data_IF_657142063164
#
_entry.id   IF_657142063164
#
_cell.length_a   1.000
_cell.length_b   1.000
_cell.length_c   1.000
_cell.angle_alpha   90.00
_cell.angle_beta   90.00
_cell.angle_gamma   90.00
#
_symmetry.space_group_name_H-M   'P 1'
#
loop_
_entity.id
_entity.type
_entity.pdbx_description
1 polymer ?
#
# COMPACT_ATOMS: atom_id res chain seq x y z
N UNK A 1 -21.81 -11.09 7.28
CA UNK A 1 -20.82 -10.47 7.75
C UNK A 1 -21.27 -9.78 9.24
N UNK A 2 -19.72 -10.14 9.74
CA UNK A 2 -20.39 -10.04 11.68
C UNK A 2 -19.55 -8.29 11.58
N UNK A 3 -20.66 -7.41 11.98
CA UNK A 3 -20.59 -6.04 12.73
C UNK A 3 -19.04 -5.52 13.31
N UNK A 4 -18.44 -4.29 13.06
CA UNK A 4 -17.72 -3.91 14.28
C UNK A 4 -17.61 -4.42 15.69
N UNK A 5 -19.19 -4.03 15.86
CA UNK A 5 -19.87 -3.99 17.29
C UNK A 5 -20.15 -5.11 17.72
N UNK A 6 -19.84 -6.19 17.14
CA UNK A 6 -20.44 -7.65 17.91
C UNK A 6 -19.55 -7.88 18.86
N UNK A 7 -20.31 -8.29 20.03
CA UNK A 7 -19.26 -8.44 21.22
C UNK A 7 -18.25 -8.85 21.09
N UNK A 8 -17.62 -9.94 19.80
CA UNK A 8 -16.56 -10.96 20.11
C UNK A 8 -15.01 -9.75 19.77
N UNK A 9 -15.60 -8.53 19.25
CA UNK A 9 -14.67 -7.80 18.98
C UNK A 9 -14.68 -6.04 20.29
N UNK A 10 -15.65 -6.43 20.95
CA UNK A 10 -15.38 -5.57 22.31
C UNK A 10 -14.42 -4.69 22.94
N UNK A 11 -13.18 -6.01 23.62
CA UNK A 11 -12.60 -5.37 24.04
C UNK A 11 -11.32 -5.19 23.28
N UNK A 12 -10.91 -5.50 21.86
CA UNK A 12 -10.35 -5.19 20.95
C UNK A 12 -10.57 -4.07 20.63
N UNK A 13 -11.97 -3.78 20.20
CA UNK A 13 -11.97 -2.03 19.51
C UNK A 13 -12.10 -1.21 20.71
N UNK A 14 -12.55 -1.43 22.23
CA UNK A 14 -11.91 -0.64 22.73
C UNK A 14 -10.61 0.07 22.69
N UNK A 15 -9.39 -0.77 22.83
CA UNK A 15 -8.02 -0.29 22.98
C UNK A 15 -7.63 0.55 21.64
N UNK A 16 -8.28 -0.01 20.59
CA UNK A 16 -8.09 0.99 18.92
C UNK A 16 -9.23 2.35 19.45
N UNK A 17 -10.35 2.46 20.18
CA UNK A 17 -10.69 3.36 20.32
C UNK A 17 -10.23 4.29 21.43
N UNK A 18 -9.38 3.87 22.36
CA UNK A 18 -8.39 4.75 23.31
C UNK A 18 -7.55 5.28 22.28
N UNK A 19 -6.43 4.04 20.98
CA UNK A 19 -5.59 5.01 20.49
C UNK A 19 -6.43 5.96 19.71
N UNK A 20 -7.66 6.00 19.30
CA UNK A 20 -7.69 6.70 18.07
C UNK A 20 -8.04 8.34 19.03
N UNK A 21 -8.44 8.11 20.02
CA UNK A 21 -8.59 9.24 21.12
C UNK A 21 -6.91 9.91 21.82
N UNK A 22 -6.15 9.13 21.34
CA UNK A 22 -4.87 9.10 22.23
C UNK A 22 -4.54 9.13 23.50
N UNK A 23 -5.38 8.06 24.33
CA UNK A 23 -5.24 8.51 25.55
C UNK A 23 -4.34 6.72 25.66
N UNK A 24 -3.79 5.85 24.71
CA UNK A 24 -2.75 5.09 24.68
C UNK A 24 -1.98 5.10 23.19
N UNK A 25 -0.58 4.80 23.86
CA UNK A 25 0.73 4.81 22.41
C UNK A 25 -0.03 3.74 21.17
N UNK A 26 0.80 3.98 20.41
CA UNK A 26 0.80 2.82 19.36
C UNK A 26 1.15 1.42 19.52
N UNK A 27 2.41 2.04 20.94
CA UNK A 27 3.24 0.41 21.51
C UNK A 27 2.29 0.32 22.67
N UNK A 28 1.82 0.33 23.09
CA UNK A 28 0.69 -0.19 24.22
C UNK A 28 -0.01 -0.62 23.71
N UNK A 29 -0.86 0.11 22.26
CA UNK A 29 -2.29 -0.68 22.08
C UNK A 29 -1.79 -1.89 21.45
N UNK A 30 -0.57 -1.94 20.77
CA UNK A 30 0.34 -3.16 20.13
C UNK A 30 0.21 -4.58 21.36
N UNK A 31 0.83 -4.59 22.26
CA UNK A 31 1.12 -4.94 23.37
C UNK A 31 0.01 -5.77 24.12
N UNK A 32 -0.92 -4.82 24.42
CA UNK A 32 -2.90 -4.90 24.92
C UNK A 32 -3.09 -5.86 23.90
N UNK A 33 -3.26 -5.27 22.36
CA UNK A 33 -3.79 -6.02 21.25
C UNK A 33 -3.43 -7.66 21.26
N UNK A 34 -2.18 -7.71 21.36
CA UNK A 34 -1.18 -8.80 21.50
C UNK A 34 -1.31 -10.24 22.26
N UNK A 35 -1.91 -9.16 23.50
CA UNK A 35 -2.31 -9.93 24.89
C UNK A 35 -3.22 -10.73 24.98
N UNK A 36 -4.69 -9.43 24.36
CA UNK A 36 -5.50 -10.07 24.31
C UNK A 36 -5.95 -11.25 22.88
N UNK A 37 -5.37 -10.87 22.20
CA UNK A 37 -5.50 -12.21 20.57
C UNK A 37 -4.43 -13.45 20.98
N UNK A 38 -3.84 -13.71 22.13
CA UNK A 38 -3.13 -14.61 22.28
C UNK A 38 -3.86 -15.66 23.89
N UNK A 39 -4.59 -14.95 24.43
CA UNK A 39 -5.09 -15.40 25.60
C UNK A 39 -6.13 -16.57 25.52
N UNK A 40 -6.28 -16.56 25.05
CA UNK A 40 -7.01 -18.37 24.65
C UNK A 40 -6.26 -19.11 24.29
N UNK A 41 -5.05 -19.75 24.40
CA UNK A 41 -4.38 -20.98 23.64
C UNK A 41 -5.26 -22.12 23.29
N UNK A 42 -6.44 -22.57 23.30
CA UNK A 42 -6.82 -23.36 23.08
C UNK A 42 -7.68 -23.29 21.17
N UNK A 43 -7.43 -21.93 21.06
CA UNK A 43 -7.97 -20.94 19.54
C UNK A 43 -7.06 -19.50 19.23
N UNK A 44 -6.21 -19.77 19.48
CA UNK A 44 -5.51 -19.03 18.58
C UNK A 44 -5.17 -18.43 17.77
N UNK A 45 -5.64 -19.31 16.41
CA UNK A 45 -5.72 -18.74 15.06
C UNK A 45 -7.23 -18.40 15.48
N UNK A 46 -8.03 -18.42 15.75
CA UNK A 46 -9.65 -17.39 16.07
C UNK A 46 -9.22 -16.28 16.99
N UNK A 47 -8.32 -15.97 17.56
CA UNK A 47 -7.41 -14.89 18.08
C UNK A 47 -7.22 -13.78 17.24
N UNK A 48 -6.02 -14.31 16.21
CA UNK A 48 -5.23 -13.56 15.55
C UNK A 48 -6.34 -13.29 14.11
N UNK A 49 -6.88 -14.13 13.90
CA UNK A 49 -7.78 -14.06 12.73
C UNK A 49 -8.67 -13.09 13.54
N UNK A 50 -9.35 -12.62 13.96
CA UNK A 50 -10.07 -11.90 14.79
C UNK A 50 -9.59 -10.30 15.15
N UNK A 51 -8.33 -10.48 14.89
CA UNK A 51 -7.41 -9.34 15.34
C UNK A 51 -7.40 -8.63 13.87
N UNK A 52 -7.34 -9.23 13.49
CA UNK A 52 -6.86 -8.47 11.49
C UNK A 52 -8.43 -8.34 11.24
N UNK A 53 -9.38 -9.20 11.23
CA UNK A 53 -10.59 -8.17 10.58
C UNK A 53 -10.77 -6.91 11.46
N UNK A 54 -10.85 -6.93 12.56
CA UNK A 54 -11.09 -5.88 13.01
C UNK A 54 -10.43 -4.44 12.37
N UNK A 55 -8.74 -4.97 12.74
CA UNK A 55 -8.10 -3.48 12.01
C UNK A 55 -8.39 -3.42 10.58
N UNK A 56 -8.80 -4.40 9.85
CA UNK A 56 -9.13 -4.41 8.18
C UNK A 56 -10.55 -3.57 8.41
N UNK A 57 -11.58 -3.46 9.33
CA UNK A 57 -12.88 -2.76 9.62
C UNK A 57 -12.41 -1.46 10.26
N UNK A 58 -11.57 -1.66 10.94
CA UNK A 58 -11.12 -0.15 11.15
C UNK A 58 -10.36 0.51 9.98
N UNK A 59 -9.72 -0.04 9.33
CA UNK A 59 -8.97 1.03 8.49
C UNK A 59 -9.82 1.18 7.43
N UNK A 60 -11.01 0.23 6.94
CA UNK A 60 -12.00 0.32 5.83
C UNK A 60 -13.04 1.47 6.50
N UNK A 61 -13.47 1.58 7.69
CA UNK A 61 -14.62 2.61 8.23
C UNK A 61 -14.14 3.97 9.16
N UNK A 62 -12.79 4.22 9.31
CA UNK A 62 -12.13 5.08 9.87
C UNK A 62 -10.91 5.44 9.55
N UNK A 63 -10.94 6.16 8.23
CA UNK A 63 -9.62 6.45 7.19
C UNK A 63 -8.64 7.55 7.68
N UNK A 64 -9.74 8.45 8.89
CA UNK A 64 -8.71 9.01 9.41
C UNK A 64 -7.84 8.81 10.41
N UNK A 65 -8.29 7.62 11.18
CA UNK A 65 -6.85 6.53 11.60
C UNK A 65 -5.70 5.74 11.05
N UNK A 66 -5.70 5.57 9.93
CA UNK A 66 -4.53 5.05 9.54
C UNK A 66 -3.35 4.72 9.60
N UNK A 67 -2.82 6.31 9.45
CA UNK A 67 -1.42 6.50 10.26
C UNK A 67 -1.20 6.07 11.91
N UNK A 68 -2.55 5.89 12.68
CA UNK A 68 -2.23 5.16 14.27
C UNK A 68 -2.39 3.75 13.81
N UNK A 69 -3.17 3.34 13.11
CA UNK A 69 -3.22 1.24 12.66
C UNK A 69 -1.98 1.49 12.22
N UNK A 70 -1.51 2.02 11.02
CA UNK A 70 -0.17 1.63 10.74
C UNK A 70 1.04 1.30 11.80
N UNK A 71 0.82 2.52 12.67
CA UNK A 71 2.10 2.26 13.26
C UNK A 71 1.81 1.35 14.54
N UNK A 72 0.81 0.87 15.02
CA UNK A 72 0.81 -0.15 15.69
C UNK A 72 0.67 -1.77 15.01
N UNK A 73 0.24 -1.57 13.70
CA UNK A 73 0.95 -2.97 12.74
C UNK A 73 2.38 -3.21 12.92
N UNK A 74 3.01 -1.72 13.04
CA UNK A 74 4.79 -1.67 12.89
C UNK A 74 4.76 -2.49 14.31
N UNK A 75 4.40 -2.06 15.30
CA UNK A 75 4.65 -2.40 16.71
C UNK A 75 4.28 -3.41 17.40
N UNK A 76 3.20 -4.37 16.28
CA UNK A 76 3.35 -5.39 16.08
C UNK A 76 4.58 -6.42 15.63
N UNK A 77 4.52 -5.75 14.42
CA UNK A 77 5.89 -6.37 13.98
C UNK A 77 7.11 -6.45 14.73
N UNK A 78 7.40 -5.61 15.59
CA UNK A 78 8.66 -5.31 16.32
C UNK A 78 8.32 -6.20 17.68
N UNK A 79 7.40 -6.71 17.89
CA UNK A 79 7.24 -7.47 19.40
C UNK A 79 7.88 -9.05 19.43
N UNK A 80 8.39 -8.86 20.43
CA UNK A 80 9.36 -10.30 20.59
C UNK A 80 8.34 -11.70 20.47
N UNK A 81 9.14 -12.75 20.35
CA UNK A 81 8.40 -13.85 19.76
C UNK A 81 7.28 -14.16 20.55
N UNK A 82 6.17 -14.51 20.66
CA UNK A 82 4.80 -14.94 21.19
C UNK A 82 5.24 -16.35 21.81
N UNK A 83 5.13 -16.57 22.90
CA UNK A 83 5.10 -17.85 23.75
C UNK A 83 3.75 -18.31 24.63
N UNK A 84 3.55 -19.96 24.55
CA UNK A 84 2.77 -20.19 25.67
C UNK A 84 3.40 -19.60 27.31
N UNK A 85 2.24 -20.29 27.64
CA UNK A 85 2.38 -20.37 29.25
C UNK A 85 3.34 -21.22 29.60
N UNK A 86 3.66 -22.14 29.18
CA UNK A 86 4.83 -22.82 29.39
C UNK A 86 6.38 -22.45 28.80
N UNK A 87 5.90 -21.53 27.91
CA UNK A 87 7.56 -21.03 27.24
C UNK A 87 8.00 -21.24 26.33
N UNK A 88 7.09 -22.01 25.43
CA UNK A 88 7.34 -22.45 24.44
C UNK A 88 6.87 -21.41 22.92
N UNK A 89 7.48 -21.80 22.03
CA UNK A 89 7.36 -20.68 21.06
C UNK A 89 5.95 -20.89 20.46
N UNK A 90 5.05 -20.06 20.10
CA UNK A 90 3.86 -20.25 19.50
C UNK A 90 3.91 -19.95 17.60
N UNK A 91 3.70 -20.59 16.94
CA UNK A 91 3.78 -21.04 15.75
C UNK A 91 2.49 -20.92 15.23
N UNK A 92 2.23 -20.29 14.20
CA UNK A 92 0.63 -20.50 13.08
C UNK A 92 1.10 -20.74 11.89
N UNK A 93 0.88 -21.75 11.04
CA UNK A 93 1.30 -22.01 9.64
C UNK A 93 3.11 -21.71 9.71
N UNK A 94 3.62 -22.52 10.48
CA UNK A 94 5.14 -22.07 10.74
C UNK A 94 5.54 -21.03 10.76
N UNK A 95 4.87 -19.74 11.04
CA UNK A 95 5.26 -18.41 10.68
C UNK A 95 5.17 -17.94 12.81
N UNK A 96 6.55 -16.92 13.37
CA UNK A 96 6.15 -16.48 14.34
C UNK A 96 5.16 -15.15 13.84
N UNK A 97 4.44 -15.38 15.11
CA UNK A 97 2.97 -14.49 15.23
C UNK A 97 3.20 -13.27 15.14
N UNK A 98 4.63 -12.18 15.82
CA UNK A 98 4.44 -11.02 15.39
C UNK A 98 5.22 -10.37 14.87
N UNK A 99 6.30 -11.42 14.28
CA UNK A 99 7.47 -11.25 13.08
C UNK A 99 6.88 -11.19 11.86
N UNK A 100 6.01 -12.22 11.39
CA UNK A 100 5.46 -12.85 10.37
C UNK A 100 4.19 -12.40 9.91
N UNK A 101 3.17 -12.07 11.39
CA UNK A 101 1.98 -11.45 10.63
C UNK A 101 1.39 -12.61 10.30
N UNK A 102 1.21 -13.95 10.47
CA UNK A 102 0.09 -15.29 9.77
C UNK A 102 -0.93 -14.95 9.58
N UNK A 103 -1.44 -14.79 8.03
CA UNK A 103 -3.11 -14.56 7.92
C UNK A 103 -3.15 -13.38 7.60
N UNK A 104 -2.38 -12.78 7.90
CA UNK A 104 -2.87 -10.59 7.29
C UNK A 104 -2.54 -10.89 5.87
N UNK A 105 -1.37 -11.17 5.61
CA UNK A 105 -1.91 -11.19 3.81
C UNK A 105 -3.04 -12.04 2.89
N UNK A 106 -3.32 -12.65 3.84
CA UNK A 106 -4.19 -13.91 3.26
C UNK A 106 -5.51 -12.86 3.18
N UNK A 107 -5.76 -12.31 4.27
CA UNK A 107 -6.77 -11.18 4.19
C UNK A 107 -6.70 -10.67 2.97
N UNK A 108 -5.77 -9.70 3.09
CA UNK A 108 -5.69 -8.88 1.94
C UNK A 108 -6.16 -9.81 0.41
N UNK A 109 -5.53 -10.38 0.49
CA UNK A 109 -5.73 -11.09 -1.02
C UNK A 109 -7.78 -11.76 -0.98
N UNK A 110 -8.05 -11.62 -0.08
CA UNK A 110 -9.45 -11.59 -0.01
C UNK A 110 -10.12 -10.82 -0.11
N UNK A 111 -9.85 -9.70 0.38
CA UNK A 111 -10.09 -8.09 0.28
C UNK A 111 -9.99 -7.75 -1.24
N UNK A 112 -9.52 -7.74 -1.91
CA UNK A 112 -8.84 -7.66 -3.25
C UNK A 112 -9.68 -8.11 -4.24
N UNK A 113 -10.72 -9.26 -3.91
CA UNK A 113 -11.68 -10.04 -5.11
C UNK A 113 -13.06 -8.81 -4.15
N UNK A 114 -13.04 -8.07 -3.95
CA UNK A 114 -14.30 -6.69 -3.47
C UNK A 114 -14.35 -6.14 -4.52
N UNK A 115 -15.97 -6.45 -4.93
CA UNK A 115 -15.99 -5.41 -6.30
C UNK A 115 -17.22 -4.13 -6.00
N UNK A 116 -17.55 -3.28 -6.79
CA UNK A 116 -18.81 -2.37 -6.70
C UNK A 116 -19.85 -2.87 -6.71
N UNK A 117 -20.60 -3.67 -6.07
CA UNK A 117 -22.21 -3.92 -6.47
C UNK A 117 -23.27 -3.13 -7.20
N UNK A 118 -24.11 -3.91 -7.70
CA UNK A 118 -25.11 -3.31 -8.39
C UNK A 118 -26.11 -3.04 -7.42
N UNK A 119 -26.74 -2.18 -7.10
CA UNK A 119 -27.52 -1.63 -6.26
C UNK A 119 -28.31 -0.73 -5.84
N UNK A 120 -28.58 -0.20 -4.24
CA UNK A 120 -28.87 1.25 -4.22
C UNK A 120 -27.64 1.92 -4.03
N UNK A 121 -27.68 3.56 -4.44
CA UNK A 121 -26.85 4.21 -3.86
C UNK A 121 -25.82 4.34 -2.98
N UNK A 122 -26.56 3.95 -1.45
CA UNK A 122 -25.58 3.74 -0.52
C UNK A 122 -24.74 2.53 -0.62
N UNK A 123 -25.31 1.71 -0.81
CA UNK A 123 -24.95 0.13 -0.77
C UNK A 123 -23.77 0.51 -1.49
N UNK A 124 -23.39 0.88 -3.07
CA UNK A 124 -22.41 1.36 -3.95
C UNK A 124 -21.54 2.42 -3.72
N UNK A 125 -21.94 3.35 -2.60
CA UNK A 125 -20.96 4.00 -2.13
C UNK A 125 -20.33 4.25 -0.93
N UNK A 126 -20.94 2.88 0.05
CA UNK A 126 -19.98 2.32 1.12
C UNK A 126 -19.53 1.27 0.40
N UNK A 127 -19.43 0.22 -0.82
CA UNK A 127 -18.27 -0.39 -1.27
C UNK A 127 -17.15 0.34 -1.86
N UNK A 128 -17.71 1.30 -2.87
CA UNK A 128 -16.54 2.41 -3.03
C UNK A 128 -15.63 3.06 -1.86
N UNK A 129 -16.14 3.61 -1.42
CA UNK A 129 -15.32 3.87 0.39
C UNK A 129 -14.26 2.93 0.84
N UNK A 130 -15.15 1.52 1.48
CA UNK A 130 -14.11 0.62 1.09
C UNK A 130 -13.20 0.21 0.35
N UNK A 131 -12.90 0.33 -0.75
CA UNK A 131 -11.98 -0.05 -1.44
C UNK A 131 -10.99 1.09 -1.74
N UNK A 132 -11.44 2.32 -2.00
CA UNK A 132 -10.35 3.80 -1.88
C UNK A 132 -9.48 3.08 -0.62
N UNK A 133 -10.29 3.48 0.98
CA UNK A 133 -9.51 3.19 1.95
C UNK A 133 -8.83 2.29 2.12
N UNK A 134 -9.03 0.87 1.63
CA UNK A 134 -8.30 -0.33 1.18
C UNK A 134 -6.96 -0.37 0.95
N UNK A 135 -7.13 0.47 -0.32
CA UNK A 135 -6.13 0.82 -0.81
C UNK A 135 -5.10 1.71 -0.35
N UNK A 136 -5.31 2.94 0.11
CA UNK A 136 -4.84 4.01 0.90
C UNK A 136 -4.47 3.39 2.12
N UNK A 137 -4.79 2.41 2.92
CA UNK A 137 -4.34 1.59 4.34
C UNK A 137 -3.27 1.04 3.79
N UNK A 138 -3.29 0.05 2.86
CA UNK A 138 -2.14 -0.66 2.05
C UNK A 138 -0.74 -0.05 1.60
N UNK A 139 -0.84 0.86 0.56
CA UNK A 139 -0.37 1.55 0.31
C UNK A 139 0.58 1.99 1.73
N UNK A 140 -0.22 3.25 2.82
CA UNK A 140 0.53 3.26 3.97
C UNK A 140 1.57 2.46 4.34
N UNK A 141 0.51 0.45 4.55
CA UNK A 141 1.17 0.31 5.31
C UNK A 141 2.82 -0.19 4.96
N UNK A 142 2.92 -0.59 3.41
CA UNK A 142 3.66 -0.22 2.29
C UNK A 142 4.94 0.66 2.45
N UNK A 143 4.91 2.02 2.76
CA UNK A 143 5.16 2.95 2.81
C UNK A 143 6.30 3.30 4.11
N UNK A 144 6.26 2.49 5.12
CA UNK A 144 6.30 2.08 6.35
C UNK A 144 8.30 1.32 6.06
N UNK A 145 8.20 0.50 4.60
CA UNK A 145 9.36 -0.43 4.42
C UNK A 145 9.46 -1.41 5.37
N UNK A 146 8.75 -1.63 6.24
CA UNK A 146 9.04 -2.68 6.95
C UNK A 146 8.61 -4.05 5.83
N UNK A 147 9.73 -5.39 6.41
CA UNK A 147 9.54 -6.25 4.96
C UNK A 147 8.28 -7.24 4.97
N UNK A 148 7.55 -6.94 6.52
CA UNK A 148 6.41 -7.82 6.34
C UNK A 148 4.91 -7.09 5.53
N UNK A 149 5.53 -6.22 5.00
CA UNK A 149 4.28 -5.59 4.33
C UNK A 149 4.75 -5.17 2.95
N UNK A 150 5.28 -6.24 1.84
CA UNK A 150 5.95 -6.35 1.03
C UNK A 150 4.50 -6.42 0.27
N UNK A 151 4.17 -5.53 -0.49
CA UNK A 151 2.48 -5.22 -1.19
C UNK A 151 2.33 -4.91 -2.12
N UNK A 152 3.55 -4.87 -3.17
CA UNK A 152 3.99 -4.37 -4.47
C UNK A 152 2.59 -4.91 -4.95
N UNK A 153 2.79 -6.41 -5.15
CA UNK A 153 1.70 -6.79 -6.60
C UNK A 153 0.43 -6.44 -6.33
N UNK A 154 -0.14 -6.27 -4.84
CA UNK A 154 -1.30 -5.19 -4.77
C UNK A 154 -1.87 -3.83 -5.66
N UNK A 155 -0.87 -3.11 -5.58
CA UNK A 155 -0.37 -1.82 -6.33
C UNK A 155 -0.62 -2.04 -7.53
N UNK A 156 0.28 -3.31 -8.07
CA UNK A 156 0.08 -3.11 -9.69
C UNK A 156 -1.30 -4.17 -9.97
N UNK A 157 -2.03 -4.56 -8.98
CA UNK A 157 -3.33 -5.32 -9.76
C UNK A 157 -4.22 -4.17 -9.39
N UNK A 158 -4.12 -3.05 -8.81
CA UNK A 158 -5.17 -1.95 -9.11
C UNK A 158 -4.92 -0.80 -9.99
N UNK A 159 -3.52 -0.68 -10.42
CA UNK A 159 -3.26 0.47 -11.16
C UNK A 159 -3.55 -0.52 -12.88
N UNK A 160 -3.53 -1.43 -12.67
CA UNK A 160 -3.95 -2.10 -14.20
C UNK A 160 -5.13 -2.23 -14.20
N UNK A 161 -6.25 -2.87 -13.42
CA UNK A 161 -7.38 -3.09 -13.29
C UNK A 161 -8.43 -1.81 -13.59
N UNK A 162 -7.71 -0.21 -12.93
CA UNK A 162 -8.34 0.83 -12.95
C UNK A 162 -7.50 1.53 -14.74
N UNK A 163 -6.34 1.06 -15.13
CA UNK A 163 -6.00 1.88 -16.20
C UNK A 163 -6.24 0.98 -17.61
N UNK A 164 -5.49 -0.09 -17.35
CA UNK A 164 -5.39 -1.36 -18.67
C UNK A 164 -6.54 -1.46 -18.61
N UNK A 165 -7.91 -1.42 -18.42
CA UNK A 165 -9.25 -2.09 -18.73
C UNK A 165 -9.35 -0.81 -19.98
N UNK A 166 -10.55 -1.34 -20.84
CA UNK A 166 -11.16 -0.58 -21.92
C UNK A 166 -12.36 0.15 -20.90
N UNK A 167 -12.70 1.04 -21.11
CA UNK A 167 -14.11 1.99 -20.26
C UNK A 167 -15.17 1.38 -20.52
N UNK A 168 -15.48 0.79 -21.50
CA UNK A 168 -16.80 0.16 -22.65
C UNK A 168 -16.73 -1.02 -21.41
N UNK A 169 -15.63 -1.93 -20.86
CA UNK A 169 -15.16 -2.87 -20.43
C UNK A 169 -15.44 -2.67 -18.43
N UNK A 170 -16.03 -1.68 -18.50
CA UNK A 170 -15.75 -1.17 -16.98
C UNK A 170 -17.30 -0.41 -16.51
N UNK A 171 -17.71 -1.11 -15.29
CA UNK A 171 -18.57 -0.40 -14.59
C UNK A 171 -18.38 0.74 -14.24
N UNK A 172 -19.56 1.71 -14.29
CA UNK A 172 -19.32 3.19 -13.36
C UNK A 172 -18.73 3.17 -12.34
N UNK A 173 -19.18 2.41 -11.31
CA UNK A 173 -19.20 2.61 -9.97
C UNK A 173 -17.68 1.49 -10.07
N UNK A 174 -17.28 0.89 -10.96
CA UNK A 174 -15.75 0.38 -10.65
C UNK A 174 -15.05 1.17 -10.80
N UNK A 175 -14.82 2.16 -11.83
CA UNK A 175 -14.18 3.11 -12.27
C UNK A 175 -14.61 4.43 -10.98
N UNK A 176 -15.77 4.50 -10.55
CA UNK A 176 -15.50 5.21 -9.34
C UNK A 176 -14.71 4.59 -8.09
N UNK A 177 -14.38 3.54 -7.78
CA UNK A 177 -13.66 3.22 -7.34
C UNK A 177 -11.88 3.17 -7.39
N UNK A 178 -12.48 2.61 -8.65
CA UNK A 178 -10.25 1.88 -8.63
C UNK A 178 -9.80 3.38 -9.47
N UNK A 179 -10.36 4.41 -9.88
CA UNK A 179 -9.38 5.58 -10.15
C UNK A 179 -9.10 5.87 -8.82
N UNK A 180 -10.02 6.45 -7.74
CA UNK A 180 -9.27 6.87 -6.57
C UNK A 180 -8.18 5.90 -5.83
N UNK A 181 -8.71 5.02 -5.79
CA UNK A 181 -7.57 4.06 -5.22
C UNK A 181 -6.25 3.80 -5.98
N UNK A 182 -6.12 3.92 -7.51
CA UNK A 182 -5.00 3.71 -7.93
C UNK A 182 -4.27 5.17 -7.64
N UNK A 183 -5.25 6.01 -7.82
CA UNK A 183 -4.52 7.67 -7.67
C UNK A 183 -4.18 7.29 -5.66
N UNK A 184 -4.47 6.96 -5.10
CA UNK A 184 -3.97 6.47 -3.52
C UNK A 184 -2.59 5.92 -3.47
N UNK A 185 -2.14 5.34 -4.28
CA UNK A 185 -1.13 4.54 -4.72
C UNK A 185 0.04 5.74 -4.77
N UNK A 186 -0.64 5.81 -6.05
CA UNK A 186 0.55 6.75 -6.45
C UNK A 186 0.55 8.21 -6.13
N UNK A 187 -0.36 8.76 -4.81
CA UNK A 187 -0.06 9.94 -3.96
C UNK A 187 0.97 9.42 -2.65
N UNK A 188 0.89 8.07 -2.39
CA UNK A 188 1.77 7.71 -1.10
C UNK A 188 3.15 7.33 -1.71
N UNK A 189 2.86 6.24 -2.94
CA UNK A 189 4.26 5.41 -3.09
C UNK A 189 4.60 5.99 -4.09
N UNK A 190 3.92 6.52 -4.96
CA UNK A 190 4.55 7.04 -6.74
C UNK A 190 6.01 7.04 -6.92
N UNK A 191 6.82 8.12 -5.88
CA UNK A 191 8.32 7.95 -6.31
C UNK A 191 8.77 6.98 -5.86
N UNK A 192 8.33 5.86 -5.46
CA UNK A 192 8.91 4.30 -5.29
C UNK A 192 8.94 3.67 -6.68
N UNK A 193 7.16 3.68 -6.81
CA UNK A 193 6.85 2.93 -7.94
C UNK A 193 7.04 3.37 -9.07
N UNK A 194 7.73 4.89 -9.33
CA UNK A 194 8.11 5.40 -10.60
C UNK A 194 9.96 4.10 -10.84
N UNK A 195 10.72 4.21 -9.69
CA UNK A 195 11.70 3.37 -9.79
C UNK A 195 11.80 2.40 -9.62
N UNK A 196 10.69 1.25 -9.43
CA UNK A 196 10.69 -0.04 -9.38
C UNK A 196 10.89 -0.78 -11.09
N UNK A 197 11.21 -1.29 -11.12
CA UNK A 197 11.77 -2.42 -12.26
C UNK A 197 12.06 -3.52 -11.93
N UNK A 198 10.69 -4.20 -11.09
CA UNK A 198 10.56 -5.43 -10.86
C UNK A 198 9.67 -6.38 -11.60
N UNK A 199 9.88 -7.74 -12.49
CA UNK A 199 9.20 -8.40 -12.99
C UNK A 199 8.18 -9.46 -12.22
N UNK A 200 7.06 -9.86 -12.20
CA UNK A 200 6.72 -10.79 -11.78
C UNK A 200 6.04 -11.78 -12.68
N UNK A 201 6.61 -13.12 -11.90
CA UNK A 201 6.95 -14.62 -12.35
C UNK A 201 5.27 -14.84 -13.10
N UNK A 202 5.00 -15.41 -14.29
CA UNK A 202 3.83 -15.70 -15.13
C UNK A 202 2.71 -14.61 -15.47
N UNK A 203 1.55 -15.27 -14.62
CA UNK A 203 0.60 -14.50 -14.87
C UNK A 203 0.12 -13.52 -13.90
N UNK A 204 1.35 -13.02 -12.95
CA UNK A 204 0.87 -11.92 -11.83
C UNK A 204 1.67 -10.76 -12.63
N UNK A 205 2.11 -10.31 -13.38
CA UNK A 205 2.59 -9.57 -13.83
C UNK A 205 1.97 -8.88 -14.84
N UNK A 206 0.89 -9.64 -15.22
CA UNK A 206 0.79 -9.54 -16.64
C UNK A 206 -0.49 -8.25 -16.74
N UNK A 207 -0.49 -7.33 -17.51
CA UNK A 207 -1.09 -6.32 -18.03
C UNK A 207 -2.58 -6.85 -18.25
N UNK A 208 -3.56 -5.76 -18.32
CA UNK A 208 -5.23 -5.63 -18.56
C UNK A 208 -4.84 -5.69 -20.48
N UNK A 209 -6.11 -5.81 -20.84
CA UNK A 209 -6.71 -5.66 -22.44
C UNK A 209 -5.34 -4.53 -23.13
N UNK A 210 -5.44 -3.24 -22.39
CA UNK A 210 -4.92 -2.46 -23.34
C UNK A 210 -3.18 -2.27 -22.85
N UNK A 211 -2.64 -3.11 -22.39
CA UNK A 211 -1.19 -3.10 -21.87
C UNK A 211 -0.43 -4.46 -22.51
N UNK A 212 0.59 -3.97 -23.08
CA UNK A 212 1.58 -5.34 -24.03
C UNK A 212 2.68 -5.67 -23.84
N UNK A 213 3.09 -4.20 -22.97
CA UNK A 213 4.35 -4.62 -23.04
C UNK A 213 5.14 -5.58 -21.71
N UNK A 214 6.46 -5.01 -20.88
CA UNK A 214 6.55 -6.13 -19.91
C UNK A 214 5.99 -6.46 -19.11
N UNK A 215 5.73 -7.60 -17.73
CA UNK A 215 5.25 -7.73 -16.73
C UNK A 215 5.68 -7.47 -15.56
N UNK A 216 4.86 -6.68 -14.98
CA UNK A 216 5.42 -6.00 -13.28
C UNK A 216 5.57 -4.48 -13.69
N UNK A 217 6.30 -4.01 -13.13
CA UNK A 217 6.54 -2.59 -13.11
C UNK A 217 8.04 -2.28 -14.40
N UNK A 218 7.76 -0.89 -14.73
CA UNK A 218 8.94 -0.54 -15.89
C UNK A 218 8.70 0.86 -16.32
N UNK A 219 9.39 1.74 -16.32
CA UNK A 219 9.10 3.08 -16.87
C UNK A 219 8.27 2.90 -18.00
N UNK A 220 8.23 2.38 -18.74
CA UNK A 220 7.16 2.34 -19.81
C UNK A 220 5.54 1.51 -19.45
N UNK A 221 5.20 1.56 -18.60
CA UNK A 221 4.17 1.54 -18.51
C UNK A 221 3.80 2.10 -16.94
N UNK A 222 4.49 2.56 -16.57
CA UNK A 222 4.30 3.94 -15.45
C UNK A 222 4.02 5.04 -16.93
N UNK A 223 4.50 5.83 -17.77
CA UNK A 223 3.97 6.30 -18.93
C UNK A 223 2.75 6.06 -19.64
N UNK A 224 2.50 4.65 -19.63
CA UNK A 224 1.48 4.53 -20.10
C UNK A 224 0.16 4.54 -19.00
N UNK A 225 0.29 4.17 -17.86
CA UNK A 225 -0.73 4.60 -16.43
C UNK A 225 -0.60 6.33 -16.43
N UNK A 226 0.54 6.94 -16.76
CA UNK A 226 -0.06 8.34 -16.78
C UNK A 226 -0.67 9.15 -18.16
N UNK A 227 -0.50 8.38 -19.17
CA UNK A 227 -1.72 8.76 -20.12
C UNK A 227 -3.22 7.93 -19.96
N UNK A 228 -3.05 7.30 -19.38
CA UNK A 228 -4.66 6.61 -19.34
C UNK A 228 -5.10 7.67 -17.97
N UNK A 229 -4.41 8.13 -16.87
CA UNK A 229 -5.34 9.21 -16.33
C UNK A 229 -5.25 10.70 -17.20
N UNK A 230 -4.72 11.00 -17.58
CA UNK A 230 -4.91 11.44 -18.48
C UNK A 230 -6.35 11.59 -19.70
N UNK A 231 -6.57 11.23 -20.29
CA UNK A 231 -7.51 10.09 -21.05
C UNK A 231 -9.05 9.81 -20.39
N UNK A 232 -8.94 9.91 -18.67
CA UNK A 232 -10.23 9.29 -18.10
C UNK A 232 -10.21 10.88 -17.27
N UNK A 233 -9.33 11.82 -17.36
CA UNK A 233 -9.77 13.02 -16.94
C UNK A 233 -10.88 13.62 -18.09
N UNK A 234 -10.42 13.71 -19.19
CA UNK A 234 -11.64 14.09 -20.16
C UNK A 234 -12.72 13.05 -21.04
N UNK A 235 -12.68 11.54 -20.72
CA UNK A 235 -13.91 11.38 -21.37
C UNK A 235 -15.51 11.20 -20.62
N UNK A 236 -16.15 11.47 -21.11
CA UNK A 236 -17.31 11.99 -20.93
C UNK A 236 -18.20 10.50 -20.94
N UNK A 237 -17.91 9.61 -19.66
CA UNK A 237 -18.97 8.86 -18.76
C UNK A 237 -19.69 9.03 -17.89
N UNK A 238 -20.74 8.17 -17.68
CA UNK A 238 -21.42 8.87 -16.35
C UNK A 238 -20.46 8.12 -14.99
N UNK A 239 -19.53 8.95 -14.62
CA UNK A 239 -18.38 8.92 -14.02
C UNK A 239 -18.60 10.39 -13.28
N UNK A 240 -18.83 10.64 -12.18
CA UNK A 240 -18.95 11.98 -11.49
C UNK A 240 -17.76 12.80 -11.72
N UNK A 241 -18.20 14.18 -11.66
CA UNK A 241 -16.68 15.31 -11.87
C UNK A 241 -15.57 15.00 -10.73
N UNK A 242 -15.67 14.48 -9.82
CA UNK A 242 -14.69 14.31 -9.06
C UNK A 242 -13.56 12.98 -9.38
N UNK A 243 -14.63 11.59 -10.34
CA UNK A 243 -13.63 10.85 -10.72
C UNK A 243 -12.38 11.39 -12.19
N UNK A 244 -12.57 12.44 -12.42
CA UNK A 244 -12.28 13.39 -13.65
C UNK A 244 -10.71 13.80 -12.88
N UNK A 245 -11.44 14.69 -12.26
CA UNK A 245 -10.83 15.31 -11.44
C UNK A 245 -9.41 14.65 -10.59
N UNK A 246 -9.94 13.89 -10.37
CA UNK A 246 -8.95 12.91 -9.30
C UNK A 246 -8.15 11.83 -10.30
N UNK A 247 -8.48 11.81 -11.68
CA UNK A 247 -7.64 11.22 -12.79
C UNK A 247 -6.52 12.28 -13.30
N UNK A 248 -7.04 13.83 -12.99
CA UNK A 248 -6.33 15.09 -13.61
C UNK A 248 -4.95 15.13 -12.97
N UNK A 249 -5.56 15.48 -11.51
CA UNK A 249 -4.81 15.50 -10.78
C UNK A 249 -3.70 14.38 -10.15
N UNK A 250 -4.16 13.25 -10.21
CA UNK A 250 -2.66 12.11 -10.45
C UNK A 250 -1.99 12.11 -11.70
N UNK A 251 -2.28 12.21 -12.82
CA UNK A 251 -1.59 12.52 -14.81
C UNK A 251 -0.41 13.96 -13.41
N UNK A 252 -1.01 15.15 -13.00
CA UNK A 252 0.02 15.92 -13.08
C UNK A 252 0.95 15.60 -11.81
N UNK A 253 0.88 14.86 -10.43
CA UNK A 253 1.52 14.44 -9.88
C UNK A 253 2.37 13.06 -10.52
N UNK A 254 2.45 12.29 -11.35
CA UNK A 254 3.09 11.49 -11.70
C UNK A 254 4.36 12.68 -12.59
N UNK A 255 4.04 13.34 -13.14
CA UNK A 255 4.34 14.39 -13.79
C UNK A 255 5.50 15.64 -12.92
N UNK A 256 5.24 15.61 -11.89
CA UNK A 256 6.01 16.07 -10.63
C UNK A 256 6.97 14.94 -10.14
N UNK A 257 6.37 13.94 -10.15
CA UNK A 257 7.70 12.94 -9.96
C UNK A 257 8.95 12.66 -10.61
N UNK A 258 8.34 12.03 -11.93
CA UNK A 258 9.39 12.52 -12.70
C UNK A 258 10.09 13.75 -13.34
N UNK A 259 10.10 14.85 -12.45
CA UNK A 259 10.81 15.50 -13.01
C UNK A 259 11.71 15.99 -12.00
N UNK A 260 10.78 16.03 -10.74
CA UNK A 260 11.51 15.79 -9.26
C UNK A 260 12.87 15.00 -9.49
N UNK A 261 12.88 13.77 -9.81
CA UNK A 261 13.91 12.62 -10.29
C UNK A 261 14.70 12.83 -11.42
N UNK A 262 14.45 13.86 -12.39
CA UNK A 262 15.38 14.07 -13.35
C UNK A 262 16.12 15.03 -13.12
N UNK A 263 15.88 15.83 -12.11
CA UNK A 263 16.97 17.20 -11.56
C UNK A 263 17.27 16.02 -10.68
N UNK A 264 17.17 15.70 -9.41
CA UNK A 264 18.36 15.19 -8.38
C UNK A 264 19.25 13.91 -9.05
N UNK A 265 19.11 13.14 -10.41
CA UNK A 265 20.12 12.65 -11.28
C UNK A 265 21.25 13.60 -11.91
N UNK A 266 20.26 14.73 -12.52
CA UNK A 266 21.43 15.55 -12.89
C UNK A 266 22.30 16.48 -11.93
N UNK A 267 21.76 16.59 -10.57
CA UNK A 267 22.74 16.79 -9.45
C UNK A 267 23.92 15.96 -9.15
N UNK A 268 23.15 14.64 -9.13
CA UNK A 268 24.38 13.56 -8.43
C UNK A 268 25.35 13.03 -10.28
N UNK A 269 24.99 13.36 -11.43
CA UNK A 269 26.03 13.43 -12.01
C UNK A 269 26.72 14.57 -12.26
N UNK A 270 26.24 16.04 -11.74
CA UNK A 270 27.02 17.00 -12.14
C UNK A 270 27.94 17.28 -10.41
N UNK A 271 27.82 16.76 -9.73
CA UNK A 271 28.58 16.25 -8.58
C UNK A 271 29.81 15.49 -9.25
N UNK A 272 29.36 14.01 -9.32
CA UNK A 272 30.35 13.13 -9.74
C UNK A 272 31.35 13.57 -10.95
N UNK A 273 31.06 14.59 -11.36
CA UNK A 273 31.73 15.32 -12.92
C UNK A 273 32.60 16.09 -12.33
N UNK A 274 32.27 17.26 -11.15
CA UNK A 274 32.82 17.90 -10.48
C UNK A 274 33.86 17.04 -9.84
N UNK A 275 33.67 16.16 -9.28
CA UNK A 275 34.47 15.44 -8.03
C UNK A 275 36.06 14.88 -9.28
N UNK A 276 35.31 14.33 -10.38
CA UNK A 276 35.79 13.66 -11.13
C UNK A 276 37.13 15.36 -11.58
N UNK A 277 36.97 16.10 -12.44
CA UNK A 277 37.54 17.11 -12.75
C UNK A 277 38.74 17.93 -11.69
N UNK A 278 38.24 17.86 -10.09
CA UNK A 278 38.95 18.09 -9.19
C UNK A 278 40.39 17.19 -8.57
N UNK A 279 39.80 15.90 -8.93
CA UNK A 279 40.31 14.72 -9.13
C UNK A 279 42.41 14.59 -10.24
N UNK A 280 41.30 15.46 -10.92
CA UNK A 280 42.31 15.63 -12.23
C UNK A 280 42.85 16.46 -12.62
N UNK A 281 42.83 17.66 -11.34
CA UNK A 281 43.42 18.67 -11.47
C UNK A 281 44.53 18.81 -10.45
N UNK A 282 44.57 17.75 -9.84
CA UNK A 282 44.84 17.56 -8.11
C UNK A 282 46.73 16.58 -8.84
N UNK A 283 46.35 16.09 -10.08
CA UNK A 283 47.37 14.61 -10.41
C UNK A 283 48.08 15.00 -11.31
N UNK A 284 48.33 16.32 -11.67
CA UNK A 284 48.66 16.86 -12.73
C UNK A 284 49.57 18.13 -12.78
N UNK A 285 50.91 18.10 -11.86
CA UNK A 285 51.65 18.94 -12.16
C UNK A 285 53.21 17.70 -11.81
N UNK A 286 54.00 16.94 -12.25
CA UNK A 286 55.14 16.60 -12.37
C UNK A 286 55.72 17.03 -11.85
N UNK A 287 57.23 16.21 -10.46
CA UNK A 287 58.54 16.09 -10.36
C UNK A 287 59.16 16.10 -11.47
N UNK A 288 59.99 17.36 -11.40
CA UNK A 288 61.25 17.00 -12.11
C UNK A 288 62.41 17.24 -11.30
N UNK A 289 63.03 15.76 -10.92
CA UNK A 289 64.32 16.17 -10.28
C UNK A 289 65.36 15.22 -11.16
N UNK A 290 66.15 16.43 -12.00
CA UNK A 290 67.72 16.45 -12.50
C UNK A 290 68.54 16.12 -11.78
N UNK A 291 69.76 15.30 -11.33
CA UNK A 291 70.65 15.23 -10.88
C UNK A 291 71.99 16.32 -10.70
#
# INVERSE_FOLDING_TARGET
MVAITDDIFAPQLAILQDLFSDNVSAEQAAEYLASISLEDESDLEGGITSLWTLIFKCAYQYPEHHDKLVNVLVQLSKLPDAKTSNGEPILLYDMQVWKDLPMFGWQFRDEWNASVPAGPPDARQKAISRIINRDKFTARLMATKEPVFAYSWFALITLRDALETPVDQSSAGNLEALIPAAAAWISILGADIYQWNEGFDGALGKGGPLWKGQHGFCKERWQFWKERFGELATIEVETGDEVRTTARDTGRMMEEIEKSRSTRQISVTLIHRIDYLYKNKFTGDGCVWES
#
